data_IF_054297478015
#
_entry.id   IF_054297478015
#
_cell.length_a   1.000
_cell.length_b   1.000
_cell.length_c   1.000
_cell.angle_alpha   90.00
_cell.angle_beta   90.00
_cell.angle_gamma   90.00
#
_symmetry.space_group_name_H-M   'P 1'
#
loop_
_entity.id
_entity.type
_entity.pdbx_description
1 polymer ?
#
# COMPACT_ATOMS: atom_id res chain seq x y z
N UNK A 1 -21.53 -17.27 -6.04
CA UNK A 1 -21.07 -18.43 -6.05
C UNK A 1 -19.63 -18.96 -5.60
N UNK A 2 -19.39 -18.93 -4.06
CA UNK A 2 -18.20 -18.97 -3.54
C UNK A 2 -17.08 -20.20 -4.26
N UNK A 3 -16.32 -19.45 -4.33
CA UNK A 3 -15.20 -20.68 -5.70
C UNK A 3 -14.89 -21.80 -4.87
N UNK A 4 -15.18 -22.42 -5.47
CA UNK A 4 -14.77 -24.38 -4.39
C UNK A 4 -13.18 -24.52 -4.26
N UNK A 5 -12.31 -23.58 -5.20
CA UNK A 5 -10.68 -23.31 -4.95
C UNK A 5 -10.34 -22.81 -3.83
N UNK A 6 -10.96 -21.92 -3.12
CA UNK A 6 -11.03 -20.83 -1.85
C UNK A 6 -11.10 -22.04 -1.26
N UNK A 7 -12.39 -22.74 -1.30
CA UNK A 7 -12.71 -23.87 0.36
C UNK A 7 -11.54 -24.80 0.00
N UNK A 8 -10.95 -25.28 -1.09
CA UNK A 8 -9.75 -26.24 -1.28
C UNK A 8 -8.54 -25.66 -0.93
N UNK A 9 -8.57 -24.92 -0.79
CA UNK A 9 -7.08 -24.15 -0.36
C UNK A 9 -7.13 -23.85 1.30
N UNK A 10 -8.56 -23.19 1.76
CA UNK A 10 -8.50 -23.51 3.44
C UNK A 10 -8.08 -24.70 4.09
N UNK A 11 -8.90 -25.87 3.36
CA UNK A 11 -9.00 -27.28 3.78
C UNK A 11 -7.27 -27.53 3.25
N UNK A 12 -6.64 -27.41 2.56
CA UNK A 12 -5.65 -27.73 2.75
C UNK A 12 -4.34 -27.27 3.49
N UNK A 13 -4.30 -26.42 4.19
CA UNK A 13 -3.49 -25.63 5.17
C UNK A 13 -4.21 -26.84 6.62
N UNK A 14 -5.08 -26.89 6.75
CA UNK A 14 -5.78 -27.81 7.97
C UNK A 14 -5.27 -29.21 7.47
N UNK A 15 -4.45 -29.89 6.53
CA UNK A 15 -4.41 -31.00 6.28
C UNK A 15 -3.59 -31.85 7.38
N UNK A 16 -4.44 -33.18 8.07
CA UNK A 16 -3.62 -33.65 9.05
C UNK A 16 -4.20 -32.94 10.85
N UNK A 17 -4.98 -31.76 10.61
CA UNK A 17 -5.53 -31.42 11.42
C UNK A 17 -6.73 -32.32 11.94
N UNK A 18 -6.83 -32.35 13.25
CA UNK A 18 -8.22 -32.95 13.66
C UNK A 18 -9.24 -31.89 13.67
N UNK A 19 -10.51 -32.27 12.92
CA UNK A 19 -11.47 -31.29 12.64
C UNK A 19 -12.36 -31.05 13.83
N UNK A 20 -12.14 -30.04 14.85
CA UNK A 20 -12.62 -29.63 15.95
C UNK A 20 -13.95 -28.36 15.23
N UNK A 21 -14.98 -28.27 16.48
CA UNK A 21 -15.36 -26.77 16.11
C UNK A 21 -14.80 -25.39 15.48
N UNK A 22 -13.85 -25.25 16.43
CA UNK A 22 -12.29 -23.91 16.48
C UNK A 22 -12.06 -23.97 14.64
N UNK A 23 -11.79 -25.54 14.36
CA UNK A 23 -11.09 -25.73 13.32
C UNK A 23 -11.64 -25.87 12.43
N UNK A 24 -13.22 -25.69 12.06
CA UNK A 24 -14.22 -25.94 11.05
C UNK A 24 -14.50 -24.42 10.87
N UNK A 25 -14.30 -23.47 11.91
CA UNK A 25 -14.80 -22.01 11.57
C UNK A 25 -13.38 -21.20 11.34
N UNK A 26 -12.01 -21.72 11.79
CA UNK A 26 -11.53 -21.08 10.99
C UNK A 26 -11.10 -21.61 9.46
N UNK A 27 -11.54 -22.91 9.08
CA UNK A 27 -11.62 -23.11 7.45
C UNK A 27 -12.94 -22.61 6.82
N UNK A 28 -14.11 -22.21 7.34
CA UNK A 28 -15.03 -21.24 6.91
C UNK A 28 -14.93 -20.03 6.93
N UNK A 29 -14.07 -19.43 7.87
CA UNK A 29 -13.55 -17.87 7.90
C UNK A 29 -12.49 -17.53 6.98
N UNK A 30 -11.91 -18.67 6.89
CA UNK A 30 -10.66 -18.45 5.65
C UNK A 30 -11.40 -18.90 3.91
N UNK A 31 -12.31 -19.86 3.73
CA UNK A 31 -13.00 -19.79 2.84
C UNK A 31 -14.07 -18.47 2.58
N UNK A 32 -14.25 -18.16 3.01
CA UNK A 32 -14.63 -16.35 3.24
C UNK A 32 -14.50 -15.51 2.76
N UNK A 33 -12.81 -15.43 3.09
CA UNK A 33 -12.58 -14.48 2.74
C UNK A 33 -11.36 -14.19 1.16
N UNK A 34 -11.74 -15.88 0.37
CA UNK A 34 -11.41 -16.30 -0.66
C UNK A 34 -9.92 -16.33 -0.59
N UNK A 35 -9.45 -16.02 -1.85
CA UNK A 35 -7.76 -16.79 -2.16
C UNK A 35 -6.98 -15.66 -1.83
N UNK A 36 -5.68 -16.01 -0.76
CA UNK A 36 -4.60 -14.97 -0.69
C UNK A 36 -3.52 -14.81 -2.06
N UNK A 37 -4.38 -13.84 -2.84
CA UNK A 37 -3.63 -13.68 -4.11
C UNK A 37 -2.62 -12.13 -4.64
N UNK A 38 -2.29 -12.18 -2.64
CA UNK A 38 -1.32 -11.04 -2.15
C UNK A 38 -0.19 -10.83 -2.89
N UNK A 39 0.33 -9.81 -3.36
CA UNK A 39 1.72 -9.79 -4.56
C UNK A 39 3.02 -10.29 -3.54
N UNK A 40 4.11 -11.40 -3.85
CA UNK A 40 4.88 -11.52 -2.99
C UNK A 40 5.93 -10.59 -2.61
N UNK A 41 6.28 -9.71 -1.58
CA UNK A 41 7.03 -8.56 -1.49
C UNK A 41 8.68 -9.07 -2.18
N UNK A 42 8.88 -10.08 -1.58
CA UNK A 42 10.43 -11.13 -1.86
C UNK A 42 10.92 -10.89 -3.13
N UNK A 43 10.01 -10.54 -3.93
CA UNK A 43 10.51 -10.93 -5.82
C UNK A 43 10.89 -9.77 -5.97
N UNK A 44 11.12 -8.39 -5.44
CA UNK A 44 11.38 -7.30 -6.08
C UNK A 44 12.82 -6.87 -5.40
N UNK A 45 13.14 -8.00 -4.46
CA UNK A 45 14.44 -7.77 -3.36
C UNK A 45 14.59 -6.61 -2.64
N UNK A 46 15.92 -5.92 -2.44
CA UNK A 46 15.78 -4.65 -1.14
C UNK A 46 16.85 -3.98 -1.93
N UNK A 47 16.89 -2.64 -1.54
CA UNK A 47 17.72 -1.50 -1.65
C UNK A 47 18.10 -1.00 -0.97
N UNK A 48 19.65 -0.58 -0.40
CA UNK A 48 20.19 -0.01 0.86
C UNK A 48 21.08 1.03 0.06
N UNK A 49 20.32 2.22 0.53
CA UNK A 49 21.14 3.99 0.36
C UNK A 49 20.74 4.64 0.96
N UNK A 50 22.02 5.35 1.40
CA UNK A 50 22.26 6.90 2.12
C UNK A 50 21.57 6.41 3.70
N UNK A 51 21.72 4.88 4.30
CA UNK A 51 21.42 4.80 5.47
C UNK A 51 20.25 4.66 5.69
N UNK A 52 19.42 4.10 4.89
CA UNK A 52 17.83 3.30 4.48
C UNK A 52 17.64 2.33 3.87
N UNK A 53 16.96 1.35 3.85
CA UNK A 53 16.58 -0.01 3.57
C UNK A 53 15.40 0.37 3.10
N UNK A 54 14.92 0.27 1.40
CA UNK A 54 14.02 0.43 1.12
C UNK A 54 13.80 -0.83 0.19
N UNK A 55 12.25 -1.44 0.67
CA UNK A 55 11.67 -2.65 0.00
C UNK A 55 10.09 -2.80 0.06
N UNK A 56 9.57 -3.81 -0.63
CA UNK A 56 8.32 -4.26 -0.41
C UNK A 56 8.19 -4.79 1.26
N UNK A 57 6.77 -4.44 1.65
CA UNK A 57 6.75 -5.35 2.73
C UNK A 57 4.91 -5.72 2.87
N UNK A 58 4.45 -6.74 3.52
CA UNK A 58 3.13 -7.25 3.76
C UNK A 58 2.99 -6.13 4.55
N UNK A 59 0.94 -5.46 4.19
CA UNK A 59 0.87 -4.17 4.81
C UNK A 59 0.37 -4.94 6.20
N UNK A 60 -0.44 -6.19 6.31
CA UNK A 60 -0.56 -7.01 7.11
C UNK A 60 0.15 -7.30 8.28
N UNK A 61 2.07 -7.35 7.59
CA UNK A 61 3.03 -7.88 8.47
C UNK A 61 3.06 -6.45 9.97
N UNK A 62 2.94 -5.41 9.14
CA UNK A 62 3.48 -4.45 9.66
C UNK A 62 2.46 -3.13 10.29
N UNK A 63 1.34 -3.65 10.15
CA UNK A 63 0.02 -2.53 10.10
C UNK A 63 0.64 -1.87 11.20
N UNK A 64 0.74 -2.29 12.43
CA UNK A 64 1.36 -1.67 14.12
C UNK A 64 2.11 -0.92 14.00
N UNK A 65 3.31 -0.70 12.94
CA UNK A 65 4.11 0.12 12.56
C UNK A 65 4.06 1.67 11.52
N UNK A 66 3.12 0.80 10.81
CA UNK A 66 2.41 2.00 9.90
C UNK A 66 1.61 3.02 10.51
N UNK A 67 0.54 2.68 11.53
CA UNK A 67 -0.48 3.32 12.12
C UNK A 67 -0.08 4.75 12.56
N UNK A 68 0.93 4.61 13.20
CA UNK A 68 2.37 5.99 13.53
C UNK A 68 2.08 6.91 12.41
N UNK A 69 2.81 5.99 11.76
CA UNK A 69 3.24 7.32 10.26
C UNK A 69 2.24 7.42 9.51
N UNK A 70 0.64 6.79 9.48
CA UNK A 70 -0.17 7.32 8.76
C UNK A 70 -0.99 8.26 9.54
N UNK A 71 -0.86 8.70 10.91
CA UNK A 71 -1.52 9.34 12.24
C UNK A 71 -0.67 10.62 11.86
N UNK A 72 0.87 10.11 11.81
CA UNK A 72 1.78 11.89 11.47
C UNK A 72 0.76 12.67 9.72
N UNK A 73 0.92 11.26 9.26
CA UNK A 73 0.99 12.15 7.74
C UNK A 73 -0.78 12.63 7.67
N UNK A 74 -1.60 11.97 8.03
CA UNK A 74 -2.77 12.83 8.29
C UNK A 74 -3.26 14.04 9.00
N UNK A 75 -2.11 14.25 10.33
CA UNK A 75 -2.03 15.31 10.60
C UNK A 75 -1.52 16.56 10.12
N UNK A 76 -0.50 16.35 9.09
CA UNK A 76 0.66 17.21 8.50
C UNK A 76 -0.68 17.42 7.07
N UNK A 77 -1.37 16.25 6.36
CA UNK A 77 -1.79 16.71 4.83
C UNK A 77 -3.49 16.73 5.23
N UNK A 78 -4.17 16.41 6.03
CA UNK A 78 -5.75 15.93 6.03
C UNK A 78 -6.06 17.04 6.99
N UNK A 79 -5.42 16.38 8.25
CA UNK A 79 -6.72 17.35 9.37
C UNK A 79 -7.42 18.75 9.35
N UNK A 80 -6.02 19.40 8.81
CA UNK A 80 -6.84 20.64 8.54
C UNK A 80 -7.75 20.60 7.43
N UNK A 81 -8.17 20.16 6.65
CA UNK A 81 -9.08 20.27 5.85
C UNK A 81 -10.51 19.57 5.93
N UNK A 82 -10.22 18.63 6.86
CA UNK A 82 -11.25 17.64 7.29
C UNK A 82 -11.79 17.63 9.00
N UNK A 83 -10.81 18.60 9.78
CA UNK A 83 -11.66 18.56 10.90
C UNK A 83 -11.78 17.30 11.61
N UNK A 84 -11.52 16.30 11.42
CA UNK A 84 -11.70 14.98 11.42
C UNK A 84 -10.80 13.85 11.70
N UNK A 85 -10.42 13.25 13.04
CA UNK A 85 -9.64 11.93 13.19
C UNK A 85 -9.33 11.28 12.20
N UNK A 86 -8.10 10.90 12.36
CA UNK A 86 -7.74 9.55 11.21
C UNK A 86 -8.69 8.09 11.56
N UNK A 87 -9.45 7.77 11.29
CA UNK A 87 -10.30 6.84 11.38
C UNK A 87 -10.51 5.26 10.12
N UNK A 88 -9.34 4.86 9.29
CA UNK A 88 -8.97 3.76 8.24
C UNK A 88 -9.88 2.94 8.63
N UNK A 89 -10.57 2.36 7.58
CA UNK A 89 -11.08 1.07 7.48
C UNK A 89 -9.73 -0.13 6.58
N UNK A 90 -8.95 -0.48 7.79
CA UNK A 90 -7.97 -1.58 7.80
C UNK A 90 -8.74 -2.50 7.07
N UNK A 91 -9.59 -3.13 7.65
CA UNK A 91 -9.62 -4.52 7.33
C UNK A 91 -10.03 -4.34 5.56
N UNK A 92 -10.22 -3.48 4.96
CA UNK A 92 -11.28 -2.96 3.73
C UNK A 92 -9.71 -2.93 2.87
N UNK A 93 -8.87 -2.18 3.35
CA UNK A 93 -7.14 -2.07 2.98
C UNK A 93 -6.83 -3.55 2.61
N UNK A 94 -6.78 -4.08 4.29
CA UNK A 94 -5.92 -5.88 3.90
C UNK A 94 -6.84 -6.56 3.03
N UNK A 95 -8.11 -6.31 2.53
CA UNK A 95 -8.68 -7.18 1.53
C UNK A 95 -8.19 -7.08 0.15
N UNK A 96 -7.33 -5.45 0.22
CA UNK A 96 -7.02 -5.30 -1.35
C UNK A 96 -5.69 -5.90 -1.33
N UNK A 97 -4.94 -5.66 -0.19
CA UNK A 97 -3.42 -6.90 -0.19
C UNK A 97 -4.18 -8.24 -0.45
N UNK A 98 -4.51 -8.68 0.19
CA UNK A 98 -5.22 -9.54 -0.35
C UNK A 98 -5.51 -10.06 -1.60
N UNK A 99 -6.67 -9.30 -2.20
CA UNK A 99 -6.93 -9.45 -3.67
C UNK A 99 -5.62 -9.45 -4.58
N UNK A 100 -4.42 -8.55 -4.28
CA UNK A 100 -3.23 -8.48 -5.16
C UNK A 100 -3.63 -6.96 -5.79
N UNK A 101 -4.43 -6.29 -5.12
CA UNK A 101 -4.89 -4.88 -5.35
C UNK A 101 -3.97 -3.80 -4.65
N UNK A 102 -3.33 -4.10 -3.74
CA UNK A 102 -2.34 -2.78 -2.90
C UNK A 102 -1.13 -3.65 -2.71
N UNK A 103 -0.36 -3.06 -2.95
CA UNK A 103 0.99 -3.50 -2.73
C UNK A 103 1.82 -1.83 -1.65
N UNK A 104 2.76 -2.48 -0.77
CA UNK A 104 3.29 -1.54 0.31
C UNK A 104 4.72 -1.34 0.16
N UNK A 105 5.24 -0.37 -0.06
CA UNK A 105 6.99 0.28 -0.38
C UNK A 105 7.10 0.73 0.95
N UNK A 106 8.36 0.28 1.48
CA UNK A 106 8.78 0.87 2.93
C UNK A 106 10.23 1.15 2.91
N UNK A 107 10.30 2.15 3.66
CA UNK A 107 11.57 2.80 3.97
C UNK A 107 12.14 2.81 5.57
N UNK A 108 13.16 1.69 5.58
CA UNK A 108 13.62 1.30 7.34
C UNK A 108 15.03 2.37 7.90
N UNK A 109 14.76 3.18 8.75
CA UNK A 109 16.59 2.98 9.19
C UNK A 109 17.61 1.88 9.40
N UNK A 110 18.51 2.17 10.01
CA UNK A 110 19.65 1.57 10.07
C UNK A 110 18.92 0.68 11.92
N UNK A 111 18.29 0.93 12.37
CA UNK A 111 17.87 -0.03 13.66
C UNK A 111 16.59 -0.37 13.19
N UNK A 112 16.28 -0.99 11.96
CA UNK A 112 15.08 -1.57 11.17
C UNK A 112 13.79 -0.83 11.63
N UNK A 113 13.63 0.55 11.75
CA UNK A 113 12.50 0.97 12.43
C UNK A 113 11.99 1.59 11.08
N UNK A 114 10.62 1.51 11.23
CA UNK A 114 9.89 2.11 9.50
C UNK A 114 9.89 2.99 9.96
N UNK A 115 10.83 4.10 8.95
CA UNK A 115 10.49 5.67 8.66
C UNK A 115 9.83 6.23 7.36
N UNK A 116 9.01 4.91 6.82
CA UNK A 116 9.00 5.74 5.34
C UNK A 116 7.88 5.07 4.30
N UNK A 117 6.66 5.08 4.07
CA UNK A 117 5.96 4.27 3.29
C UNK A 117 5.03 4.76 1.97
N UNK A 118 5.40 3.68 1.03
CA UNK A 118 4.33 4.30 -0.14
C UNK A 118 3.20 3.19 -0.40
N UNK A 119 2.45 3.38 -0.51
CA UNK A 119 1.31 2.71 -0.14
C UNK A 119 0.31 2.99 -1.90
N UNK A 120 0.24 1.61 -2.93
CA UNK A 120 -0.15 1.65 -4.33
C UNK A 120 -1.25 0.90 -4.60
N UNK A 121 -2.10 1.80 -4.72
CA UNK A 121 -3.39 0.47 -5.43
C UNK A 121 -3.30 0.37 -7.01
N UNK A 122 -3.59 -1.43 -7.18
CA UNK A 122 -3.49 -1.19 -8.57
C UNK A 122 -4.52 -2.05 -9.42
N UNK A 123 -4.66 -1.35 -10.46
CA UNK A 123 -5.75 -1.41 -11.28
C UNK A 123 -6.22 -1.50 -12.87
N UNK A 124 -6.97 -2.07 -13.04
CA UNK A 124 -6.97 -2.14 -14.93
C UNK A 124 -7.86 -0.70 -15.49
N UNK A 125 -7.87 0.00 -16.36
CA UNK A 125 -8.33 0.82 -17.19
C UNK A 125 -9.36 0.25 -17.69
N UNK A 126 -10.67 0.45 -17.17
CA UNK A 126 -12.13 -0.11 -18.34
C UNK A 126 -11.59 0.55 -19.78
N UNK A 127 -10.98 1.45 -19.95
CA UNK A 127 -11.29 2.19 -21.89
C UNK A 127 -9.98 1.09 -22.49
N UNK A 128 -9.05 0.87 -21.60
CA UNK A 128 -7.67 0.43 -22.41
C UNK A 128 -7.35 -0.93 -22.70
N UNK A 129 -7.68 -1.42 -20.97
CA UNK A 129 -7.09 -2.50 -20.86
C UNK A 129 -6.07 -2.68 -20.29
N UNK A 130 -5.24 -1.21 -20.11
CA UNK A 130 -4.04 -0.99 -19.35
C UNK A 130 -3.92 -1.23 -17.55
N UNK A 131 -2.91 -2.07 -17.49
CA UNK A 131 -2.11 -1.80 -16.02
C UNK A 131 -2.08 -0.59 -15.37
N UNK A 132 -2.55 0.06 -14.27
CA UNK A 132 -2.37 1.09 -13.91
C UNK A 132 -2.08 0.98 -12.21
N UNK A 133 -1.37 1.57 -11.69
CA UNK A 133 -0.92 2.11 -10.17
C UNK A 133 -1.33 3.64 -9.55
N UNK A 134 -1.86 3.70 -8.90
CA UNK A 134 -2.66 4.93 -8.39
C UNK A 134 -1.99 4.85 -6.53
N UNK A 135 -1.31 5.98 -6.71
CA UNK A 135 -0.28 6.21 -5.41
C UNK A 135 -1.54 6.60 -4.28
N UNK A 136 -1.89 6.22 -3.03
CA UNK A 136 -2.28 6.80 -2.12
C UNK A 136 -1.62 7.07 -0.95
N UNK A 137 -0.84 6.76 -0.60
CA UNK A 137 0.39 7.53 0.75
C UNK A 137 1.88 7.30 0.17
N UNK A 138 1.84 8.59 0.36
CA UNK A 138 3.88 8.94 0.42
C UNK A 138 4.05 9.49 1.69
N UNK A 139 4.47 9.28 2.38
CA UNK A 139 4.95 9.60 3.93
C UNK A 139 6.04 9.03 4.33
N UNK A 140 7.37 10.15 4.63
CA UNK A 140 7.97 9.82 5.06
C UNK A 140 8.17 10.79 6.26
N UNK A 141 8.91 10.09 7.68
CA UNK A 141 8.89 10.85 9.16
C UNK A 141 9.93 12.20 8.70
N UNK A 142 9.75 12.90 9.02
CA UNK A 142 10.70 14.11 9.31
C UNK A 142 12.34 14.12 9.38
N UNK A 143 12.35 13.19 10.46
CA UNK A 143 14.19 12.83 10.23
C UNK A 143 14.90 12.55 9.11
N UNK A 144 14.11 11.77 8.09
CA UNK A 144 15.05 11.13 7.11
C UNK A 144 14.84 11.98 5.79
N UNK A 145 13.79 13.24 5.90
CA UNK A 145 13.75 14.36 4.93
C UNK A 145 14.47 14.69 4.55
N UNK A 146 14.75 15.72 3.23
CA UNK A 146 15.64 16.91 3.04
C UNK A 146 16.90 15.67 2.01
N UNK A 147 17.10 15.14 1.67
CA UNK A 147 18.07 14.26 0.66
C UNK A 147 16.95 13.35 -0.24
N UNK A 148 17.78 12.22 -0.65
CA UNK A 148 16.93 11.78 -2.06
C UNK A 148 16.06 10.52 -1.43
N UNK A 149 15.49 10.21 -0.20
CA UNK A 149 14.87 9.48 0.80
C UNK A 149 13.41 8.98 -0.51
N UNK A 150 12.78 10.50 -0.48
CA UNK A 150 11.10 10.23 -1.14
C UNK A 150 11.71 9.92 -2.62
N UNK A 151 12.36 10.64 -3.86
CA UNK A 151 12.93 10.08 -4.75
C UNK A 151 13.47 8.51 -5.37
N UNK A 152 14.03 7.88 -3.35
CA UNK A 152 14.42 6.36 -3.67
C UNK A 152 13.61 5.36 -3.86
N UNK A 153 12.90 5.99 -2.71
CA UNK A 153 11.38 5.21 -2.37
C UNK A 153 10.47 4.72 -3.51
N UNK A 154 10.09 6.17 -4.36
CA UNK A 154 9.37 6.33 -5.15
C UNK A 154 9.66 5.27 -6.78
N UNK A 155 10.92 5.54 -6.95
CA UNK A 155 12.09 4.89 -7.77
C UNK A 155 12.13 3.57 -7.69
N UNK A 156 12.02 3.37 -6.31
CA UNK A 156 12.15 1.55 -5.92
C UNK A 156 10.83 0.96 -6.51
N UNK A 157 9.52 1.71 -5.83
CA UNK A 157 7.94 1.39 -6.47
C UNK A 157 7.88 1.42 -7.51
N UNK A 158 8.34 2.57 -8.38
CA UNK A 158 8.68 2.21 -10.12
C UNK A 158 8.83 1.02 -10.73
N UNK A 159 9.70 0.94 -10.09
CA UNK A 159 10.54 -0.23 -10.94
C UNK A 159 9.64 -1.79 -10.56
N UNK A 160 9.41 -1.70 -9.20
CA UNK A 160 8.46 -3.27 -9.06
C UNK A 160 7.34 -3.27 -9.61
N UNK A 161 6.61 -2.07 -9.94
CA UNK A 161 5.22 -1.93 -10.47
C UNK A 161 5.60 -2.19 -12.12
N UNK A 162 6.62 -1.81 -12.26
CA UNK A 162 6.73 -1.47 -13.86
C UNK A 162 6.88 -3.57 -14.23
N UNK A 163 8.09 -4.15 -13.01
CA UNK A 163 7.73 -5.57 -13.51
C UNK A 163 6.30 -6.67 -13.26
N UNK A 164 5.77 -5.78 -12.70
CA UNK A 164 4.31 -6.16 -12.56
C UNK A 164 3.23 -6.16 -13.72
N UNK A 165 4.17 -5.21 -14.88
CA UNK A 165 3.46 -4.92 -16.31
C UNK A 165 2.41 -3.75 -16.07
N UNK A 166 2.88 -3.10 -14.93
CA UNK A 166 1.92 -1.42 -15.01
C UNK A 166 2.62 -0.95 -15.97
N UNK A 167 1.56 0.15 -16.50
CA UNK A 167 2.39 0.99 -17.92
C UNK A 167 1.70 2.44 -17.53
N UNK A 168 1.14 2.82 -16.34
CA UNK A 168 0.86 3.93 -15.97
C UNK A 168 0.33 4.17 -14.54
N UNK A 169 1.18 4.68 -13.62
CA UNK A 169 1.40 5.47 -12.82
C UNK A 169 1.05 6.86 -12.22
N UNK A 170 -0.33 6.75 -11.50
CA UNK A 170 -0.94 8.21 -11.06
C UNK A 170 -0.55 8.24 -9.57
N UNK A 171 -0.19 9.40 -9.43
CA UNK A 171 0.50 10.11 -8.31
C UNK A 171 -0.36 11.31 -7.60
N UNK A 172 -0.87 11.83 -6.38
CA UNK A 172 -1.24 12.84 -5.94
C UNK A 172 -0.14 13.91 -5.43
N UNK A 173 -0.67 14.90 -5.40
CA UNK A 173 0.17 16.30 -4.74
C UNK A 173 -0.43 17.03 -4.20
N UNK A 174 -0.70 17.33 -2.83
CA UNK A 174 -1.08 18.31 -2.29
C UNK A 174 -0.76 19.76 -2.24
N UNK A 175 -1.38 20.47 -2.43
CA UNK A 175 -1.33 22.14 -2.75
C UNK A 175 -0.35 22.64 -1.65
N UNK A 176 -0.36 21.75 -0.54
CA UNK A 176 0.13 22.32 0.72
C UNK A 176 1.55 21.98 0.98
N UNK A 177 1.70 20.92 0.53
CA UNK A 177 3.53 19.85 0.90
C UNK A 177 4.81 20.42 -0.18
N UNK A 178 4.19 21.10 -1.61
CA UNK A 178 5.16 20.91 -2.51
C UNK A 178 5.35 19.41 -3.28
N UNK A 179 4.85 18.46 -2.76
CA UNK A 179 4.73 17.64 -3.91
C UNK A 179 4.91 17.33 -5.00
N UNK A 180 4.25 18.62 -5.56
CA UNK A 180 4.60 18.29 -7.18
C UNK A 180 6.36 18.81 -7.36
N UNK A 181 6.73 19.04 -6.47
CA UNK A 181 8.44 19.05 -7.42
C UNK A 181 8.84 17.95 -6.94
N UNK A 182 8.66 17.00 -6.34
CA UNK A 182 9.26 15.33 -6.25
C UNK A 182 8.54 15.00 -7.79
N UNK A 183 7.28 15.05 -7.92
CA UNK A 183 6.52 14.28 -8.99
C UNK A 183 7.36 14.62 -10.37
N UNK A 184 7.67 16.00 -10.25
CA UNK A 184 8.17 16.26 -11.52
C UNK A 184 9.65 16.20 -11.86
N UNK A 185 10.50 15.75 -10.89
CA UNK A 185 11.78 15.62 -10.99
C UNK A 185 11.77 13.93 -11.37
N UNK A 186 10.68 13.45 -10.80
CA UNK A 186 10.27 12.25 -11.40
C UNK A 186 10.08 11.62 -12.69
N UNK A 187 9.79 13.14 -13.05
CA UNK A 187 9.20 12.73 -14.74
C UNK A 187 7.41 12.66 -15.07
N UNK A 188 7.04 12.65 -13.80
CA UNK A 188 5.44 13.03 -14.03
C UNK A 188 4.62 14.46 -14.60
N UNK A 189 3.92 14.31 -15.08
CA UNK A 189 3.19 15.26 -15.90
C UNK A 189 1.63 15.18 -15.30
N UNK A 190 1.36 16.96 -15.18
CA UNK A 190 0.39 17.12 -14.18
C UNK A 190 -1.22 16.55 -15.46
N UNK A 191 -1.88 16.23 -15.08
CA UNK A 191 -2.62 15.73 -16.23
C UNK A 191 -4.51 15.86 -15.79
N UNK A 192 -4.50 16.52 -14.72
CA UNK A 192 -5.86 16.67 -14.03
C UNK A 192 -5.89 17.44 -12.65
N UNK A 193 -6.74 18.31 -12.63
CA UNK A 193 -6.98 18.89 -10.94
C UNK A 193 -7.91 17.73 -10.04
N UNK A 194 -7.59 17.57 -8.91
CA UNK A 194 -9.14 16.90 -8.53
C UNK A 194 -9.82 18.14 -7.17
N UNK A 195 -10.71 18.08 -7.50
CA UNK A 195 -12.02 19.17 -6.35
C UNK A 195 -12.50 18.14 -5.53
N UNK A 196 -13.06 18.83 -4.31
CA UNK A 196 -13.73 17.75 -3.65
C UNK A 196 -14.56 18.62 -2.91
N UNK A 197 -15.70 18.88 -2.35
CA UNK A 197 -16.75 19.12 -1.80
C UNK A 197 -17.02 18.67 -0.24
N UNK A 198 -16.86 18.92 0.44
CA UNK A 198 -17.26 18.42 2.02
C UNK A 198 -18.23 19.06 2.36
N UNK A 199 -19.39 18.36 2.41
CA UNK A 199 -20.66 18.49 2.86
C UNK A 199 -20.13 18.05 4.89
N UNK A 200 -21.03 19.61 5.28
CA UNK A 200 -20.82 19.15 6.84
C UNK A 200 -22.42 19.06 7.40
N UNK A 201 -22.41 18.22 8.36
CA UNK A 201 -23.47 17.49 8.82
C UNK A 201 -23.93 19.25 10.29
#
# INVERSE_FOLDING_TARGET
VQDIATLRQALGRHLGAMLTPEVAASIEAEAMQGPDLSIDPAQFGQLFKAGLLFQAERMRDILAELHPLHQAHWLETEKHRHGLPLAPDYDAVLADERAGRLIQFTARDAAYKLVGNLRMYLGTSRHSGTKFASEDTLYLAPEVRGGFAALTLMRFGEKALLSLGVREIRGDSKLINNADVLMRRLGYEPVSLQFVKIFKE
#
